data_IF_388748483455
#
_entry.id   IF_388748483455
#
_cell.length_a   1.000
_cell.length_b   1.000
_cell.length_c   1.000
_cell.angle_alpha   90.00
_cell.angle_beta   90.00
_cell.angle_gamma   90.00
#
_symmetry.space_group_name_H-M   'P 1'
#
loop_
_entity.id
_entity.type
_entity.pdbx_description
1 polymer ?
#
# COMPACT_ATOMS: atom_id res chain seq x y z
N UNK A 1 38.12 -18.10 14.22
CA UNK A 1 37.13 -18.94 13.64
C UNK A 1 36.41 -19.44 14.65
N UNK A 2 35.25 -19.34 14.63
CA UNK A 2 33.86 -19.99 13.28
C UNK A 2 33.14 -18.82 12.64
N UNK A 3 32.78 -18.60 11.49
CA UNK A 3 31.91 -17.93 10.93
C UNK A 3 30.75 -18.56 11.17
N UNK A 4 29.76 -17.55 11.17
CA UNK A 4 28.34 -17.07 11.03
C UNK A 4 28.02 -16.42 9.86
N UNK A 5 27.93 -16.64 9.17
CA UNK A 5 27.45 -16.25 7.96
C UNK A 5 25.67 -15.43 7.93
N UNK A 6 25.83 -13.99 8.94
CA UNK A 6 24.64 -13.22 9.10
C UNK A 6 24.39 -13.16 7.42
N UNK A 7 23.10 -13.79 6.71
CA UNK A 7 22.86 -13.27 5.90
C UNK A 7 22.32 -11.87 5.90
N UNK A 8 22.82 -11.06 4.71
CA UNK A 8 22.64 -9.81 3.91
C UNK A 8 21.10 -9.89 3.82
N UNK A 9 19.97 -10.19 4.65
CA UNK A 9 19.10 -9.47 4.37
C UNK A 9 18.63 -8.18 4.99
N UNK A 10 19.30 -7.21 4.09
CA UNK A 10 18.00 -6.00 4.61
C UNK A 10 16.74 -6.54 4.83
N UNK A 11 16.50 -6.30 6.30
CA UNK A 11 15.53 -6.29 7.09
C UNK A 11 14.43 -5.29 6.00
N UNK A 12 13.92 -6.85 5.03
CA UNK A 12 12.48 -6.63 4.88
C UNK A 12 11.25 -5.76 5.51
N UNK A 13 11.45 -4.76 5.21
CA UNK A 13 10.76 -3.54 6.38
C UNK A 13 9.07 -4.38 6.18
N UNK A 14 8.62 -5.29 6.86
CA UNK A 14 7.41 -6.42 6.84
C UNK A 14 6.18 -5.71 6.68
N UNK A 15 5.77 -4.97 5.19
CA UNK A 15 4.49 -4.55 5.55
C UNK A 15 3.19 -5.21 5.97
N UNK A 16 1.84 -4.82 6.29
CA UNK A 16 1.29 -6.62 6.86
C UNK A 16 0.25 -6.35 5.54
N UNK A 17 0.69 -6.31 4.45
CA UNK A 17 0.26 -7.00 3.30
C UNK A 17 0.20 -8.23 3.21
N UNK A 18 1.11 -9.09 3.62
CA UNK A 18 1.20 -10.44 3.45
C UNK A 18 -0.12 -11.06 3.81
N UNK A 19 -0.77 -10.81 4.36
CA UNK A 19 -2.04 -11.85 5.34
C UNK A 19 -3.49 -10.80 4.50
N UNK A 20 -3.39 -9.96 3.60
CA UNK A 20 -5.42 -9.35 3.80
C UNK A 20 -5.66 -10.27 2.47
N UNK A 21 -6.87 -10.59 2.99
CA UNK A 21 -7.99 -11.26 2.53
C UNK A 21 -8.97 -10.12 2.95
N UNK A 22 -9.66 -9.68 1.38
CA UNK A 22 -10.91 -9.18 1.63
C UNK A 22 -12.42 -9.68 1.34
N UNK A 23 -13.28 -10.78 2.50
CA UNK A 23 -13.75 -11.34 1.85
C UNK A 23 -15.42 -10.56 1.08
N UNK A 24 -15.14 -9.33 0.97
CA UNK A 24 -16.48 -8.96 0.11
C UNK A 24 -15.48 -8.45 -1.20
N UNK A 25 -14.90 -8.90 -1.75
CA UNK A 25 -14.25 -9.06 -3.06
C UNK A 25 -14.36 -9.60 -3.48
N UNK A 26 -15.31 -10.78 -3.21
CA UNK A 26 -16.15 -12.01 -4.00
C UNK A 26 -17.22 -11.55 -4.67
N UNK A 27 -17.83 -10.12 -3.28
CA UNK A 27 -19.42 -10.10 -3.95
C UNK A 27 -19.87 -9.01 -4.86
N UNK A 28 -20.90 -9.28 -5.99
CA UNK A 28 -20.94 -8.83 -6.92
C UNK A 28 -20.91 -7.23 -6.84
N UNK A 29 -20.75 -6.32 -5.79
CA UNK A 29 -21.28 -4.96 -5.74
C UNK A 29 -19.83 -4.64 -6.05
N UNK A 30 -18.79 -5.25 -5.66
CA UNK A 30 -17.30 -4.90 -5.32
C UNK A 30 -16.86 -4.40 -7.05
N UNK A 31 -17.44 -5.54 -7.97
CA UNK A 31 -17.45 -4.97 -9.19
C UNK A 31 -17.84 -3.84 -10.02
N UNK A 32 -19.04 -3.21 -9.20
CA UNK A 32 -19.92 -2.18 -9.48
C UNK A 32 -18.73 -0.47 -9.49
N UNK A 33 -18.79 0.56 -10.30
CA UNK A 33 -18.19 1.57 -9.71
C UNK A 33 -18.21 2.24 -8.17
N UNK A 34 -17.41 3.01 -7.95
CA UNK A 34 -17.89 4.12 -7.24
C UNK A 34 -19.07 4.52 -7.33
N UNK A 35 -20.00 5.29 -6.51
CA UNK A 35 -20.85 6.16 -6.56
C UNK A 35 -19.88 8.13 -6.89
N UNK A 36 -20.60 8.85 -7.72
CA UNK A 36 -19.61 10.26 -7.48
C UNK A 36 -19.39 10.69 -5.88
N UNK A 37 -20.17 10.92 -5.33
CA UNK A 37 -20.26 11.04 -3.86
C UNK A 37 -19.39 10.32 -2.86
N UNK A 38 -19.27 9.05 -3.62
CA UNK A 38 -17.71 8.17 -2.59
C UNK A 38 -16.70 8.63 -3.17
N UNK A 39 -16.70 9.20 -4.58
CA UNK A 39 -15.09 9.10 -5.34
C UNK A 39 -14.54 10.24 -4.68
N UNK A 40 -16.00 11.18 -4.73
CA UNK A 40 -15.14 12.65 -3.98
C UNK A 40 -14.71 12.58 -2.45
N UNK A 41 -15.16 11.66 -1.54
CA UNK A 41 -15.08 11.31 -0.91
C UNK A 41 -13.89 10.70 -0.55
N UNK A 42 -13.33 9.95 -1.38
CA UNK A 42 -12.20 9.26 -1.36
C UNK A 42 -11.14 10.31 -1.70
N UNK A 43 -11.47 11.48 -2.71
CA UNK A 43 -10.29 12.58 -3.07
C UNK A 43 -10.03 13.34 -1.87
N UNK A 44 -11.15 13.51 -0.73
CA UNK A 44 -10.54 14.19 0.24
C UNK A 44 -9.95 13.43 1.06
N UNK A 45 -10.10 12.07 1.18
CA UNK A 45 -8.92 11.57 2.11
C UNK A 45 -7.91 11.98 2.45
N UNK A 46 -7.07 12.13 3.70
CA UNK A 46 -5.69 12.28 3.56
C UNK A 46 -4.75 11.92 5.25
N UNK A 47 -4.24 10.84 4.98
CA UNK A 47 -3.05 9.92 5.67
C UNK A 47 -2.60 10.24 6.82
N UNK A 48 -1.96 11.68 6.61
CA UNK A 48 -1.40 12.52 7.46
C UNK A 48 -2.11 13.17 8.56
N UNK A 49 -3.98 13.51 8.10
CA UNK A 49 -4.74 14.17 9.12
C UNK A 49 -5.15 12.99 9.59
N UNK A 50 -5.03 12.24 9.16
CA UNK A 50 -5.57 10.97 10.08
C UNK A 50 -4.68 10.14 10.82
N UNK A 51 -3.65 10.24 10.54
CA UNK A 51 -2.70 10.16 11.42
C UNK A 51 -1.98 10.79 13.00
N UNK A 52 -2.24 12.15 12.45
CA UNK A 52 -2.06 13.59 13.65
C UNK A 52 -3.53 13.29 14.48
N UNK A 53 -4.83 12.58 14.24
CA UNK A 53 -5.77 12.58 14.62
C UNK A 53 -5.43 11.82 16.04
N UNK A 54 -5.11 10.53 15.52
CA UNK A 54 -4.85 9.00 16.19
C UNK A 54 -4.33 9.56 17.33
N UNK A 55 -3.19 10.41 16.89
CA UNK A 55 -2.09 10.96 17.85
C UNK A 55 -2.56 11.56 19.09
N UNK A 56 -3.74 12.63 18.23
CA UNK A 56 -4.01 13.51 19.76
C UNK A 56 -4.94 12.51 20.40
N UNK A 57 -5.60 11.81 20.13
CA UNK A 57 -5.95 10.82 20.67
C UNK A 57 -5.33 9.97 21.73
N UNK A 58 -4.32 10.33 22.14
CA UNK A 58 -3.20 9.68 22.87
C UNK A 58 -2.59 7.69 21.67
N UNK A 59 -2.77 7.52 20.84
CA UNK A 59 -2.20 6.39 20.01
C UNK A 59 -1.34 7.09 19.18
N UNK A 60 0.08 6.67 19.47
CA UNK A 60 1.23 6.97 18.62
C UNK A 60 1.62 5.49 17.86
N UNK A 61 1.18 6.16 16.86
CA UNK A 61 0.69 4.87 15.60
C UNK A 61 2.39 4.56 14.90
N UNK A 62 2.83 3.33 14.89
CA UNK A 62 3.91 2.57 14.82
C UNK A 62 4.14 2.66 13.09
N UNK A 63 5.78 3.23 12.64
CA UNK A 63 6.30 3.39 11.13
C UNK A 63 5.25 2.57 10.40
N UNK A 64 5.81 1.30 10.40
CA UNK A 64 5.21 0.35 9.93
C UNK A 64 3.31 0.27 9.54
N UNK A 65 2.84 0.86 10.72
CA UNK A 65 0.97 0.75 10.71
C UNK A 65 0.85 2.33 9.64
N UNK A 66 1.38 3.20 9.99
CA UNK A 66 1.75 4.73 9.40
C UNK A 66 1.82 4.26 7.93
N UNK A 67 2.85 3.99 7.36
CA UNK A 67 3.46 3.29 5.90
C UNK A 67 2.31 2.71 5.14
N UNK A 68 1.67 1.65 5.89
CA UNK A 68 0.27 0.92 5.24
C UNK A 68 -0.40 1.59 4.98
N UNK A 69 -1.26 3.14 5.98
CA UNK A 69 -2.23 3.78 5.71
C UNK A 69 -1.97 4.66 4.92
N UNK A 70 -0.48 4.92 4.99
CA UNK A 70 -0.21 6.18 3.56
C UNK A 70 -0.59 5.37 2.63
N UNK A 71 0.39 4.15 2.10
CA UNK A 71 0.55 3.26 0.46
C UNK A 71 -1.31 2.69 0.57
N UNK A 72 -1.80 2.35 1.44
CA UNK A 72 -3.76 2.14 1.29
C UNK A 72 -4.19 3.26 0.56
N UNK A 73 -3.90 4.08 0.89
CA UNK A 73 -4.90 5.91 1.00
C UNK A 73 -4.04 6.27 -0.28
N UNK A 74 -3.15 5.94 -0.92
CA UNK A 74 -2.58 6.67 -2.23
C UNK A 74 -3.00 5.77 -2.94
N UNK A 75 -3.63 4.32 -3.04
CA UNK A 75 -3.55 3.24 -4.26
C UNK A 75 -5.35 3.42 -4.02
N UNK A 76 -5.94 3.90 -3.55
CA UNK A 76 -7.10 3.95 -3.05
C UNK A 76 -7.62 5.39 -3.85
N UNK A 77 -7.02 6.48 -3.77
CA UNK A 77 -6.76 7.40 -4.72
C UNK A 77 -6.95 7.80 -5.61
N UNK A 78 -5.73 7.05 -6.07
CA UNK A 78 -4.84 7.07 -7.94
C UNK A 78 -5.85 5.31 -8.62
N UNK A 79 -6.34 4.70 -7.75
CA UNK A 79 -7.21 3.53 -8.59
C UNK A 79 -8.68 4.53 -8.69
N UNK A 80 -9.42 5.26 -7.78
CA UNK A 80 -10.46 5.73 -7.89
C UNK A 80 -10.45 6.60 -9.05
N UNK A 81 -9.22 7.73 -9.31
CA UNK A 81 -9.02 8.40 -10.03
C UNK A 81 -9.20 7.82 -11.27
N UNK A 82 -8.59 7.30 -11.73
CA UNK A 82 -8.49 5.82 -13.04
C UNK A 82 -9.69 4.94 -13.18
N UNK A 83 -10.91 4.95 -12.56
CA UNK A 83 -12.06 4.87 -12.79
C UNK A 83 -11.82 3.08 -11.81
N UNK A 84 -11.41 2.67 -11.42
CA UNK A 84 -11.40 1.09 -10.86
C UNK A 84 -12.42 1.13 -10.50
N UNK A 85 -12.60 -0.12 -10.18
CA UNK A 85 -14.03 -1.12 -8.63
C UNK A 85 -13.03 -0.81 -7.74
N UNK A 86 -13.82 -1.46 -6.97
CA UNK A 86 -13.25 -2.13 -5.47
C UNK A 86 -12.78 -3.41 -5.33
N UNK A 87 -13.19 -4.23 -6.40
CA UNK A 87 -12.59 -5.12 -6.86
C UNK A 87 -11.24 -4.95 -7.40
N UNK A 88 -11.12 -4.35 -8.51
CA UNK A 88 -10.13 -3.94 -9.11
C UNK A 88 -8.40 -3.32 -7.84
N UNK A 89 -8.99 -2.39 -7.50
CA UNK A 89 -8.43 -2.50 -6.41
C UNK A 89 -7.77 -2.86 -5.24
N UNK A 90 -8.88 -4.03 -4.62
CA UNK A 90 -8.41 -4.86 -3.32
C UNK A 90 -7.80 -5.93 -4.05
N UNK A 91 -8.12 -6.40 -5.30
CA UNK A 91 -7.18 -7.23 -5.89
C UNK A 91 -6.01 -7.01 -6.07
N UNK A 92 -5.43 -5.84 -6.18
CA UNK A 92 -3.97 -5.32 -5.88
C UNK A 92 -3.18 -5.62 -4.40
N UNK A 93 -4.16 -5.59 -3.90
CA UNK A 93 -3.77 -5.74 -2.00
C UNK A 93 -3.82 -7.21 -2.07
N UNK A 94 -4.00 -7.68 -2.44
CA UNK A 94 -4.79 -9.24 -2.24
C UNK A 94 -3.23 -10.21 -3.01
N UNK A 95 -2.69 -11.23 -2.58
CA UNK A 95 -2.10 -12.72 -3.16
C UNK A 95 -2.97 -13.48 -3.63
N UNK A 96 -2.72 -13.77 -5.10
CA UNK A 96 -3.09 -14.64 -5.64
C UNK A 96 -3.61 -16.07 -5.07
N UNK A 97 -1.92 -16.28 -4.11
CA UNK A 97 -1.95 -17.32 -3.21
C UNK A 97 -0.10 -17.67 -2.35
N UNK A 98 -0.42 -17.97 -1.13
CA UNK A 98 0.69 -17.98 -0.61
C UNK A 98 2.14 -17.42 -1.15
N UNK A 99 2.24 -18.14 -2.36
CA UNK A 99 3.68 -18.22 -2.67
C UNK A 99 3.79 -17.44 -4.18
N UNK A 100 2.71 -16.17 -4.14
CA UNK A 100 3.11 -14.82 -5.40
C UNK A 100 2.68 -13.66 -4.57
N UNK A 101 4.17 -12.71 -4.52
CA UNK A 101 3.27 -11.20 -3.79
C UNK A 101 2.24 -11.02 -4.94
N UNK A 102 1.22 -10.24 -4.27
CA UNK A 102 0.50 -9.42 -4.44
C UNK A 102 1.20 -8.05 -5.30
N UNK A 103 0.42 -7.07 -6.21
CA UNK A 103 0.84 -6.14 -6.99
C UNK A 103 1.53 -4.87 -6.01
N UNK A 104 0.49 -4.63 -4.87
CA UNK A 104 1.26 -3.79 -4.09
C UNK A 104 2.51 -4.25 -3.07
N UNK A 105 3.16 -5.32 -3.11
CA UNK A 105 3.98 -6.16 -2.49
C UNK A 105 5.25 -6.04 -3.29
N UNK A 106 4.97 -6.32 -4.73
CA UNK A 106 5.79 -6.07 -5.57
C UNK A 106 6.42 -4.50 -5.78
N UNK A 107 5.11 -3.70 -5.84
CA UNK A 107 5.68 -2.10 -5.87
C UNK A 107 6.35 -1.88 -4.64
N UNK A 108 6.09 -2.17 -3.11
CA UNK A 108 6.60 -1.55 -2.32
C UNK A 108 8.15 -2.33 -2.20
N UNK A 109 8.59 -3.72 -2.85
CA UNK A 109 9.65 -4.10 -3.17
C UNK A 109 10.27 -3.76 -3.90
N UNK A 110 10.27 -2.96 -5.23
CA UNK A 110 10.75 -2.48 -5.84
C UNK A 110 11.01 -0.66 -5.74
N UNK A 111 10.36 -0.36 -4.97
CA UNK A 111 10.75 1.37 -4.08
C UNK A 111 11.66 0.75 -3.22
N UNK A 112 11.24 -0.27 -2.67
CA UNK A 112 12.68 -0.03 -1.65
C UNK A 112 14.23 -0.30 -2.11
N UNK A 113 14.00 -1.25 -2.76
CA UNK A 113 15.58 -1.51 -3.82
C UNK A 113 15.87 -0.52 -4.77
N UNK A 114 15.23 0.36 -5.27
CA UNK A 114 15.33 1.29 -6.00
C UNK A 114 16.45 2.60 -5.22
N UNK A 115 16.28 2.54 -3.63
CA UNK A 115 16.60 3.54 -2.85
C UNK A 115 17.66 2.91 -1.95
N UNK A 116 18.74 3.86 -1.91
CA UNK A 116 19.91 3.54 -1.23
C UNK A 116 19.55 3.65 0.67
N UNK A 117 20.33 2.76 1.07
CA UNK A 117 20.22 2.78 2.67
C UNK A 117 20.43 4.39 3.33
N UNK A 118 19.05 4.17 4.16
CA UNK A 118 18.89 5.32 5.26
C UNK A 118 17.92 6.14 4.76
N UNK A 119 17.64 6.24 3.63
CA UNK A 119 16.66 6.73 2.62
C UNK A 119 15.52 7.51 3.90
N UNK A 120 14.82 8.63 3.67
CA UNK A 120 13.64 9.33 4.30
C UNK A 120 12.51 8.43 4.09
N UNK A 121 11.39 8.84 4.95
CA UNK A 121 9.76 8.26 4.49
C UNK A 121 9.38 9.02 3.31
N UNK A 122 9.73 10.03 3.13
CA UNK A 122 9.38 10.72 1.74
C UNK A 122 9.68 10.12 0.30
N UNK A 123 11.12 10.16 0.22
CA UNK A 123 11.90 9.22 -0.66
C UNK A 123 10.84 8.01 -1.11
N UNK A 124 10.87 7.26 -0.03
CA UNK A 124 10.06 5.69 -0.13
C UNK A 124 9.19 6.13 -0.50
N UNK A 125 8.08 7.05 0.09
CA UNK A 125 6.41 7.18 -0.32
C UNK A 125 6.31 7.64 -1.88
N UNK A 126 7.17 8.54 -2.39
CA UNK A 126 7.75 9.38 -3.62
C UNK A 126 8.19 8.21 -4.71
N UNK A 127 8.96 7.41 -4.59
CA UNK A 127 9.35 6.04 -5.28
C UNK A 127 7.99 5.13 -5.33
N UNK A 128 7.38 4.86 -4.39
CA UNK A 128 6.46 4.26 -4.29
C UNK A 128 5.11 4.61 -4.78
N UNK A 129 4.48 6.01 -5.03
CA UNK A 129 3.88 6.89 -5.60
C UNK A 129 4.16 6.58 -7.62
N UNK A 130 5.16 6.69 -7.79
CA UNK A 130 5.79 6.79 -9.00
C UNK A 130 5.67 5.26 -9.82
N UNK A 131 6.51 4.58 -8.75
CA UNK A 131 6.32 2.96 -9.71
C UNK A 131 4.50 2.29 -9.23
N UNK A 132 4.07 2.92 -8.74
CA UNK A 132 2.45 2.59 -8.66
C UNK A 132 1.53 3.29 -9.78
N UNK A 133 1.88 4.47 -9.78
CA UNK A 133 1.21 5.10 -11.22
C UNK A 133 1.40 4.51 -12.64
N UNK A 134 2.79 4.02 -12.86
CA UNK A 134 3.60 3.02 -14.08
C UNK A 134 2.70 1.60 -14.21
N UNK A 135 2.30 1.24 -12.55
CA UNK A 135 1.80 -0.33 -12.63
C UNK A 135 0.11 -0.19 -13.11
N UNK A 136 -0.54 1.02 -12.22
CA UNK A 136 -1.76 1.62 -12.41
C UNK A 136 -2.13 1.56 -14.14
N UNK A 137 -1.23 2.65 -15.02
CA UNK A 137 -1.16 2.96 -16.22
C UNK A 137 -1.73 1.76 -17.38
N UNK A 138 -1.11 0.24 -16.44
CA UNK A 138 -1.05 -0.74 -17.37
C UNK A 138 -2.19 -1.76 -17.55
N UNK A 139 -2.92 -0.94 -16.55
CA UNK A 139 -4.21 -2.14 -16.29
C UNK A 139 -5.36 -1.77 -16.98
#
# INVERSE_FOLDING_TARGET
MPLRVLSTSFAKLRMYFEDCTFDWLYWPQASQPYSPETVDYIKSLDAEEDIELLKYYGWDVPLECARTLRVSTMLLKKGVERGLSPYAIGSIMCRENLNKESVIEEIISEAQESLLPGYEESEFLESVSQIMNFRLEKL
#
